data_IF_010645322186
#
_entry.id   IF_010645322186
#
_cell.length_a   1.000
_cell.length_b   1.000
_cell.length_c   1.000
_cell.angle_alpha   90.00
_cell.angle_beta   90.00
_cell.angle_gamma   90.00
#
_symmetry.space_group_name_H-M   'P 1'
#
loop_
_entity.id
_entity.type
_entity.pdbx_description
1 polymer ?
#
# COMPACT_ATOMS: atom_id res chain seq x y z
N UNK A 1 -7.02 -13.25 -25.62
CA UNK A 1 -6.54 -11.75 -25.39
C UNK A 1 -5.72 -11.02 -25.83
N UNK A 2 -6.31 -9.91 -26.35
CA UNK A 2 -5.42 -8.99 -27.44
C UNK A 2 -5.23 -8.01 -26.67
N UNK A 3 -3.65 -7.90 -26.79
CA UNK A 3 -2.55 -7.31 -26.24
C UNK A 3 -2.90 -5.38 -26.79
N UNK A 4 -3.48 -4.91 -26.48
CA UNK A 4 -3.55 -3.30 -27.05
C UNK A 4 -1.95 -2.85 -26.25
N UNK A 5 -1.77 -2.62 -27.89
CA UNK A 5 0.08 -1.63 -27.63
C UNK A 5 -0.36 -0.39 -27.52
N UNK A 6 -0.32 0.30 -26.74
CA UNK A 6 -1.00 2.14 -26.57
C UNK A 6 0.27 2.32 -27.59
N UNK A 7 -0.11 3.00 -28.49
CA UNK A 7 0.97 3.92 -29.37
C UNK A 7 1.32 4.87 -29.04
N UNK A 8 2.29 4.91 -27.84
CA UNK A 8 3.15 5.95 -27.55
C UNK A 8 4.59 5.50 -27.69
N UNK A 9 4.58 4.44 -28.02
CA UNK A 9 6.05 3.52 -28.69
C UNK A 9 7.06 4.51 -28.84
N UNK A 10 7.41 5.06 -28.30
CA UNK A 10 8.88 5.95 -28.59
C UNK A 10 9.76 4.77 -28.57
N UNK A 11 10.58 4.37 -29.95
CA UNK A 11 11.71 3.67 -30.02
C UNK A 11 12.51 3.48 -29.10
N UNK A 12 12.73 4.48 -28.15
CA UNK A 12 13.67 3.99 -26.95
C UNK A 12 13.46 2.70 -25.98
N UNK A 13 12.29 2.87 -25.80
CA UNK A 13 11.32 1.91 -24.89
C UNK A 13 11.56 0.59 -24.89
N UNK A 14 11.59 0.09 -25.82
CA UNK A 14 11.69 -1.04 -26.24
C UNK A 14 12.85 -1.65 -27.08
N UNK A 15 13.97 -0.51 -26.85
CA UNK A 15 15.36 -0.39 -27.05
C UNK A 15 16.08 -1.15 -25.79
N UNK A 16 15.52 -0.68 -24.56
CA UNK A 16 16.03 -0.74 -23.20
C UNK A 16 15.33 -2.05 -22.59
N UNK A 17 14.06 -2.47 -22.63
CA UNK A 17 13.87 -4.25 -22.49
C UNK A 17 14.85 -5.24 -22.98
N UNK A 18 15.26 -4.80 -24.62
CA UNK A 18 16.30 -5.49 -24.92
C UNK A 18 18.13 -5.92 -24.01
N UNK A 19 18.09 -4.69 -23.69
CA UNK A 19 19.63 -4.30 -22.57
C UNK A 19 19.18 -5.40 -21.26
N UNK A 20 17.74 -6.16 -20.89
CA UNK A 20 17.87 -6.36 -19.94
C UNK A 20 18.14 -8.09 -20.01
N UNK A 21 18.62 -8.78 -18.53
CA UNK A 21 19.05 -9.90 -18.59
C UNK A 21 17.72 -10.92 -19.53
N UNK A 22 17.75 -11.84 -19.86
CA UNK A 22 16.74 -12.74 -20.30
C UNK A 22 16.08 -13.00 -19.36
N UNK A 23 15.87 -13.80 -18.12
CA UNK A 23 15.31 -13.76 -16.96
C UNK A 23 14.28 -12.91 -17.07
N UNK A 24 15.13 -11.78 -16.22
CA UNK A 24 14.18 -10.34 -15.83
C UNK A 24 12.92 -9.96 -16.87
N UNK A 25 13.42 -9.63 -17.97
CA UNK A 25 12.85 -9.49 -19.14
C UNK A 25 11.62 -10.47 -19.29
N UNK A 26 11.56 -11.98 -18.88
CA UNK A 26 10.35 -12.55 -19.11
C UNK A 26 9.52 -12.58 -18.10
N UNK A 27 10.09 -12.26 -16.73
CA UNK A 27 9.18 -11.39 -15.32
C UNK A 27 8.45 -10.61 -15.52
N UNK A 28 9.48 -9.74 -16.16
CA UNK A 28 8.21 -8.56 -16.44
C UNK A 28 7.54 -8.57 -17.15
N UNK A 29 7.52 -9.49 -18.33
CA UNK A 29 6.53 -9.88 -19.46
C UNK A 29 5.38 -10.28 -18.46
N UNK A 30 5.59 -11.12 -17.92
CA UNK A 30 4.54 -12.29 -17.03
C UNK A 30 3.58 -11.44 -16.25
N UNK A 31 4.38 -10.76 -15.18
CA UNK A 31 3.89 -9.71 -14.64
C UNK A 31 3.08 -8.48 -15.09
N UNK A 32 3.43 -8.21 -16.64
CA UNK A 32 2.41 -7.16 -16.81
C UNK A 32 2.88 -5.98 -16.27
N UNK A 33 4.37 -5.96 -16.27
CA UNK A 33 4.93 -4.41 -16.00
C UNK A 33 5.57 -3.73 -17.29
N UNK A 34 4.95 -2.42 -17.16
CA UNK A 34 5.80 -1.58 -18.08
C UNK A 34 6.79 -0.67 -17.56
N UNK A 35 7.61 -1.13 -18.63
CA UNK A 35 9.22 -0.15 -18.67
C UNK A 35 8.99 1.47 -19.25
N UNK A 36 8.80 1.99 -18.39
CA UNK A 36 8.69 3.70 -18.71
C UNK A 36 10.32 4.35 -18.66
N UNK A 37 11.03 4.35 -19.89
CA UNK A 37 12.18 4.95 -20.11
C UNK A 37 12.41 6.39 -20.02
N UNK A 38 13.02 6.94 -18.85
CA UNK A 38 13.23 8.61 -18.49
C UNK A 38 13.81 8.51 -17.28
N UNK A 39 13.52 10.23 -16.84
CA UNK A 39 13.80 10.74 -15.69
C UNK A 39 12.50 10.50 -14.97
N UNK A 40 12.79 9.15 -14.23
CA UNK A 40 11.40 9.49 -13.12
C UNK A 40 11.84 10.05 -11.58
N UNK A 41 11.70 11.58 -12.21
CA UNK A 41 12.41 12.65 -10.75
C UNK A 41 11.28 12.36 -9.00
N UNK A 42 10.58 11.81 -9.40
CA UNK A 42 10.33 11.15 -8.22
C UNK A 42 8.90 10.15 -8.41
N UNK A 43 8.92 8.82 -7.52
CA UNK A 43 8.13 7.86 -7.37
C UNK A 43 7.77 8.08 -5.96
N UNK A 44 6.36 8.50 -5.60
CA UNK A 44 6.17 8.27 -3.99
C UNK A 44 5.30 7.05 -3.80
N UNK A 45 5.78 6.23 -3.56
CA UNK A 45 4.80 5.27 -3.21
C UNK A 45 4.06 5.44 -2.19
N UNK A 46 2.62 5.93 -1.72
CA UNK A 46 1.92 6.16 -0.78
C UNK A 46 1.46 4.85 -0.11
N UNK A 47 2.47 4.64 1.03
CA UNK A 47 1.95 3.26 1.51
C UNK A 47 0.67 3.39 2.13
N UNK A 48 -0.59 2.60 1.97
CA UNK A 48 -1.58 2.33 2.51
C UNK A 48 -1.76 1.63 3.77
N UNK A 49 -0.80 1.33 4.46
CA UNK A 49 -0.65 0.51 5.31
C UNK A 49 -1.52 0.94 7.06
N UNK A 50 -0.94 2.49 7.27
CA UNK A 50 -1.66 3.21 7.76
C UNK A 50 -3.17 3.12 7.51
N UNK A 51 -3.80 3.46 6.53
CA UNK A 51 -5.21 3.49 6.28
C UNK A 51 -6.02 2.12 6.89
N UNK A 52 -4.73 1.14 6.11
CA UNK A 52 -5.55 0.00 6.60
C UNK A 52 -5.34 -0.55 7.49
N UNK A 53 -4.64 -0.32 8.51
CA UNK A 53 -4.58 -0.83 10.02
C UNK A 53 -5.84 0.58 10.75
N UNK A 54 -5.78 1.26 10.63
CA UNK A 54 -7.61 2.05 11.01
C UNK A 54 -8.23 1.59 10.50
N UNK A 55 -8.68 0.95 9.58
CA UNK A 55 -9.86 0.35 9.13
C UNK A 55 -10.14 -1.15 9.33
N UNK A 56 -8.90 -1.57 9.74
CA UNK A 56 -9.11 -3.15 10.42
C UNK A 56 -9.83 -3.13 11.83
N UNK A 57 -9.32 -2.04 12.36
CA UNK A 57 -9.36 -1.49 14.11
C UNK A 57 -11.24 -1.52 14.27
N UNK A 58 -11.70 -1.12 12.88
CA UNK A 58 -13.54 -0.97 13.05
C UNK A 58 -14.30 -2.60 13.12
N UNK A 59 -13.75 -3.72 12.90
CA UNK A 59 -14.08 -4.96 12.78
C UNK A 59 -13.56 -6.27 13.97
N UNK A 60 -12.44 -5.15 14.21
CA UNK A 60 -11.59 -5.88 15.55
C UNK A 60 -12.67 -5.79 16.35
N UNK A 61 -13.02 -7.11 16.82
CA UNK A 61 -14.03 -7.21 18.09
C UNK A 61 -12.89 -7.19 19.41
N UNK A 62 -11.91 -7.70 19.68
CA UNK A 62 -10.93 -7.19 20.56
C UNK A 62 -10.98 -5.87 20.62
N UNK A 63 -10.84 -5.29 20.05
CA UNK A 63 -10.66 -3.66 19.95
C UNK A 63 -11.45 -3.20 20.53
N UNK A 64 -12.72 -3.75 19.81
CA UNK A 64 -14.52 -3.11 20.50
C UNK A 64 -14.58 -2.97 21.80
N UNK A 65 -13.67 -4.47 22.01
CA UNK A 65 -14.17 -4.65 23.80
C UNK A 65 -13.63 -3.76 24.72
N UNK A 66 -12.14 -2.92 24.46
CA UNK A 66 -11.30 -2.52 24.81
C UNK A 66 -11.66 -1.16 24.71
N UNK A 67 -12.26 -0.50 23.49
CA UNK A 67 -13.27 0.81 23.39
C UNK A 67 -14.52 0.55 24.56
N UNK A 68 -15.16 -0.40 24.73
CA UNK A 68 -16.18 -0.36 26.10
C UNK A 68 -15.59 0.07 27.19
N UNK A 69 -14.39 -1.22 27.44
CA UNK A 69 -13.89 -0.69 28.93
C UNK A 69 -13.22 1.19 28.75
N UNK A 70 -12.33 1.13 27.79
CA UNK A 70 -12.28 2.41 27.90
C UNK A 70 -13.24 4.04 28.36
N UNK A 71 -14.45 3.72 28.16
CA UNK A 71 -15.34 4.64 27.60
C UNK A 71 -16.15 4.16 29.41
N UNK A 72 -16.09 3.25 29.76
CA UNK A 72 -16.93 2.88 31.28
C UNK A 72 -15.63 3.57 32.33
N UNK A 73 -14.60 4.47 31.85
CA UNK A 73 -14.08 4.57 32.67
C UNK A 73 -12.93 3.65 33.35
N UNK A 74 -12.89 2.42 33.10
CA UNK A 74 -11.68 1.85 33.43
C UNK A 74 -10.59 2.07 33.41
N UNK A 75 -9.63 2.17 34.16
CA UNK A 75 -8.35 2.22 34.19
C UNK A 75 -7.45 1.38 33.19
N UNK A 76 -6.96 1.60 31.81
CA UNK A 76 -6.18 1.44 31.06
C UNK A 76 -5.24 1.95 30.70
N UNK A 77 -4.70 0.79 29.97
CA UNK A 77 -3.17 1.55 29.04
C UNK A 77 -3.93 1.79 27.38
N UNK A 78 -5.20 1.90 27.51
CA UNK A 78 -5.67 2.17 26.14
C UNK A 78 -6.57 3.47 25.87
N UNK A 79 -6.15 4.57 25.15
CA UNK A 79 -6.78 5.49 24.50
C UNK A 79 -7.92 5.65 23.48
N UNK A 80 -8.91 6.12 23.49
CA UNK A 80 -9.11 6.88 21.94
C UNK A 80 -9.02 8.03 21.73
N UNK A 81 -8.83 8.25 20.35
CA UNK A 81 -8.64 9.19 20.03
C UNK A 81 -9.83 10.24 19.33
N UNK A 82 -9.75 11.53 18.81
CA UNK A 82 -10.76 12.34 18.50
C UNK A 82 -11.36 11.80 17.33
N UNK A 83 -10.53 10.89 16.52
CA UNK A 83 -11.40 10.05 15.00
C UNK A 83 -11.50 8.91 15.70
N UNK A 84 -12.07 8.43 16.89
CA UNK A 84 -12.37 7.00 17.97
C UNK A 84 -11.27 5.59 16.84
N UNK A 85 -9.91 6.06 16.83
CA UNK A 85 -9.26 4.62 17.22
C UNK A 85 -8.84 4.56 18.30
N UNK A 86 -8.62 3.41 18.52
CA UNK A 86 -8.44 2.67 19.68
C UNK A 86 -6.22 2.79 19.47
N UNK A 87 -5.53 3.28 20.62
CA UNK A 87 -4.19 3.06 20.98
C UNK A 87 -3.77 2.75 22.05
N UNK A 88 -2.97 1.96 22.10
CA UNK A 88 -2.17 1.33 23.10
C UNK A 88 -1.09 2.08 23.66
N UNK A 89 -0.94 2.97 24.49
CA UNK A 89 0.33 3.71 25.07
C UNK A 89 0.48 4.61 24.04
N UNK A 90 -0.31 5.19 23.10
CA UNK A 90 -0.17 5.88 22.02
C UNK A 90 0.34 5.55 20.56
N UNK A 91 0.41 4.14 20.78
CA UNK A 91 0.69 3.50 19.20
C UNK A 91 -0.76 3.09 18.79
N UNK A 92 -0.97 3.19 17.60
CA UNK A 92 -2.55 3.08 16.99
C UNK A 92 -1.97 0.94 16.81
N UNK A 93 -3.17 0.68 17.41
CA UNK A 93 -3.54 -0.44 17.23
C UNK A 93 -4.09 -1.55 16.05
#
# INVERSE_FOLDING_TARGET
>A
MHVRISDTTSSGSLAALHELEKPLREDLCRSGIELITGKLSVMTLQSTLLDRIKQGQKDDTELIGYKELVESGKKSNFTISAEGLIRFQGRLC
#
